data_IF_757907738324
#
_entry.id   IF_757907738324
#
_cell.length_a   1.000
_cell.length_b   1.000
_cell.length_c   1.000
_cell.angle_alpha   90.00
_cell.angle_beta   90.00
_cell.angle_gamma   90.00
#
_symmetry.space_group_name_H-M   'P 1'
#
loop_
_entity.id
_entity.type
_entity.pdbx_description
1 polymer ?
#
# COMPACT_ATOMS: atom_id res chain seq x y z
N UNK A 1 8.97 10.23 -20.88
CA UNK A 1 8.47 10.67 -19.29
C UNK A 1 7.41 11.46 -19.01
N UNK A 2 7.95 12.43 -20.05
CA UNK A 2 6.96 13.68 -19.67
C UNK A 2 5.68 13.15 -20.83
N UNK A 3 5.50 12.73 -21.70
CA UNK A 3 4.51 12.17 -22.18
C UNK A 3 3.32 11.24 -21.89
N UNK A 4 4.14 10.55 -20.79
CA UNK A 4 3.35 9.41 -19.92
C UNK A 4 2.74 9.92 -18.40
N UNK A 5 3.35 11.13 -18.17
CA UNK A 5 2.67 11.81 -17.80
C UNK A 5 1.34 12.88 -17.89
N UNK A 6 1.65 13.55 -19.25
CA UNK A 6 0.75 14.14 -20.42
C UNK A 6 -0.40 13.17 -20.49
N UNK A 7 -0.43 11.62 -20.47
CA UNK A 7 -1.53 10.78 -20.67
C UNK A 7 -2.27 10.35 -19.28
N UNK A 8 -1.63 11.62 -18.45
CA UNK A 8 -2.05 10.69 -16.85
C UNK A 8 -2.63 12.12 -15.96
N UNK A 9 -2.18 13.75 -16.52
CA UNK A 9 -3.09 14.39 -16.08
C UNK A 9 -4.33 14.90 -17.05
N UNK A 10 -5.54 15.29 -16.77
CA UNK A 10 -6.47 15.95 -17.49
C UNK A 10 -6.15 17.15 -17.85
N UNK A 11 -6.87 17.87 -18.95
CA UNK A 11 -6.01 19.20 -18.69
C UNK A 11 -6.35 19.93 -17.54
N UNK A 12 -7.85 19.92 -17.15
CA UNK A 12 -8.11 20.25 -15.74
C UNK A 12 -7.06 20.21 -14.46
N UNK A 13 -6.53 19.10 -14.47
CA UNK A 13 -5.38 18.33 -13.48
C UNK A 13 -4.49 19.08 -13.94
N UNK A 14 -3.70 19.49 -15.06
CA UNK A 14 -2.95 20.63 -15.19
C UNK A 14 -2.92 22.00 -14.89
N UNK A 15 -3.87 22.17 -15.07
CA UNK A 15 -4.56 23.89 -14.40
C UNK A 15 -4.71 24.19 -13.39
N UNK A 16 -5.25 23.59 -12.42
CA UNK A 16 -5.12 23.01 -10.95
C UNK A 16 -3.74 23.30 -10.54
N UNK A 17 -2.91 22.07 -10.96
CA UNK A 17 -1.46 21.58 -10.56
C UNK A 17 -1.00 23.54 -10.86
N UNK A 18 -0.93 23.84 -11.92
CA UNK A 18 -0.27 25.36 -12.19
C UNK A 18 -0.70 25.95 -11.24
N UNK A 19 -2.04 26.09 -10.64
CA UNK A 19 -2.81 27.19 -10.11
C UNK A 19 -2.30 26.60 -8.76
N UNK A 20 -1.93 25.81 -7.63
CA UNK A 20 -1.69 25.22 -6.93
C UNK A 20 0.08 25.74 -6.54
N UNK A 21 0.68 25.57 -7.56
CA UNK A 21 2.11 25.66 -7.88
C UNK A 21 2.34 27.18 -7.79
N UNK A 22 1.30 27.88 -8.20
CA UNK A 22 1.51 29.47 -8.26
C UNK A 22 1.09 30.00 -6.99
N UNK A 23 -0.04 29.16 -6.18
CA UNK A 23 -0.12 29.46 -4.55
C UNK A 23 0.85 29.48 -4.12
N UNK A 24 1.63 28.00 -4.04
CA UNK A 24 2.58 27.70 -3.06
C UNK A 24 4.03 28.62 -3.27
N UNK A 25 4.24 29.30 -4.50
CA UNK A 25 5.47 30.04 -4.47
C UNK A 25 4.93 31.37 -4.33
N UNK A 26 3.49 31.94 -4.38
CA UNK A 26 3.04 33.18 -3.92
C UNK A 26 3.14 32.92 -2.56
N UNK A 27 2.93 32.03 -1.68
CA UNK A 27 2.72 32.11 0.02
C UNK A 27 3.97 32.01 0.59
N UNK A 28 5.31 31.70 -0.39
CA UNK A 28 6.45 31.05 0.08
C UNK A 28 7.33 32.74 -0.15
N UNK A 29 6.80 33.09 -1.50
CA UNK A 29 7.05 34.65 -1.35
C UNK A 29 7.19 35.73 -0.48
N UNK A 30 6.04 35.79 0.77
CA UNK A 30 6.15 36.25 2.22
C UNK A 30 7.12 35.81 2.79
N UNK A 31 7.62 36.77 3.37
CA UNK A 31 9.04 36.88 3.97
C UNK A 31 8.73 35.94 5.19
N UNK A 32 8.38 34.54 5.64
CA UNK A 32 8.34 34.69 7.21
C UNK A 32 9.75 34.58 7.75
N UNK A 33 9.91 35.50 8.49
CA UNK A 33 10.46 35.76 9.60
C UNK A 33 10.87 34.88 10.35
N UNK A 34 11.76 33.85 9.97
CA UNK A 34 11.74 31.99 10.46
C UNK A 34 12.95 31.24 9.63
N UNK A 35 13.92 31.03 9.93
CA UNK A 35 15.24 30.04 9.42
C UNK A 35 14.10 29.04 10.45
N UNK A 36 13.74 27.93 9.15
CA UNK A 36 12.90 27.01 9.21
C UNK A 36 14.04 26.03 10.31
N UNK A 37 13.41 25.53 11.49
CA UNK A 37 14.17 24.78 12.22
C UNK A 37 14.85 23.50 11.23
N UNK A 38 15.94 22.41 11.48
CA UNK A 38 16.01 21.82 11.25
C UNK A 38 15.30 20.21 11.43
N UNK A 39 15.06 19.94 10.62
CA UNK A 39 13.87 18.94 10.61
C UNK A 39 14.71 17.25 11.64
N UNK A 40 14.12 16.82 12.41
CA UNK A 40 14.11 15.39 13.13
C UNK A 40 14.03 14.22 12.07
N UNK A 41 15.27 14.09 11.27
CA UNK A 41 14.70 13.35 10.21
C UNK A 41 14.81 11.76 10.49
N UNK A 42 15.95 11.68 11.88
CA UNK A 42 15.78 10.30 12.26
C UNK A 42 14.13 9.68 12.68
N UNK A 43 13.98 10.78 13.91
CA UNK A 43 12.41 10.18 14.28
C UNK A 43 11.22 9.93 13.09
N UNK A 44 11.86 10.37 11.90
CA UNK A 44 11.00 10.33 10.62
C UNK A 44 11.11 8.80 9.88
N UNK A 45 12.49 8.73 10.02
CA UNK A 45 12.89 7.25 9.05
C UNK A 45 12.37 6.09 10.21
N UNK A 46 12.08 6.29 11.74
CA UNK A 46 12.21 5.31 13.15
C UNK A 46 10.73 5.28 12.63
N UNK A 47 10.02 5.95 12.58
CA UNK A 47 8.27 5.82 12.17
C UNK A 47 8.43 4.89 10.80
N UNK A 48 8.73 5.46 9.42
CA UNK A 48 8.52 4.64 8.45
C UNK A 48 9.29 3.09 9.06
N UNK A 49 10.40 3.00 9.41
CA UNK A 49 10.54 1.81 9.82
C UNK A 49 9.79 0.81 10.74
N UNK A 50 9.35 1.58 11.81
CA UNK A 50 8.05 0.90 12.71
C UNK A 50 6.68 0.51 11.76
N UNK A 51 6.39 1.46 10.43
CA UNK A 51 5.44 1.39 9.56
C UNK A 51 5.49 0.60 8.85
N UNK A 52 6.62 0.06 7.97
CA UNK A 52 6.79 -0.86 7.41
C UNK A 52 6.96 -2.33 7.79
N UNK A 53 7.81 -1.93 8.90
CA UNK A 53 7.40 -4.01 10.01
C UNK A 53 6.03 -4.27 10.34
N UNK A 54 5.12 -2.97 10.86
CA UNK A 54 3.73 -3.60 10.75
C UNK A 54 2.92 -3.69 9.59
N UNK A 55 3.30 -2.81 8.52
CA UNK A 55 2.70 -3.09 7.29
C UNK A 55 3.14 -4.69 6.86
N UNK A 56 4.11 -4.78 6.85
CA UNK A 56 4.72 -6.27 6.32
C UNK A 56 4.02 -7.58 7.17
N UNK A 57 3.87 -7.55 8.62
CA UNK A 57 3.59 -8.41 9.50
C UNK A 57 1.70 -8.64 8.77
N UNK A 58 1.19 -7.01 8.62
CA UNK A 58 0.33 -7.77 8.09
C UNK A 58 -0.15 -8.18 6.65
N UNK A 59 0.49 -7.26 5.73
CA UNK A 59 0.61 -8.79 4.68
C UNK A 59 0.75 -9.87 4.79
N UNK A 60 1.69 -10.47 5.33
CA UNK A 60 2.36 -11.89 5.53
C UNK A 60 1.37 -13.02 6.87
N UNK A 61 0.52 -12.13 7.03
CA UNK A 61 -0.42 -12.78 8.31
C UNK A 61 -1.03 -14.07 7.51
N UNK A 62 -0.62 -15.20 8.31
CA UNK A 62 -1.81 -16.03 7.76
C UNK A 62 -3.06 -16.07 8.07
N UNK A 63 -3.69 -16.62 6.56
CA UNK A 63 -5.28 -16.68 6.74
C UNK A 63 -5.58 -17.10 7.97
N UNK A 64 -5.96 -16.06 8.68
CA UNK A 64 -7.29 -16.44 10.02
C UNK A 64 -8.66 -16.90 9.85
N UNK A 65 -9.32 -18.53 10.10
CA UNK A 65 -10.57 -18.54 9.52
C UNK A 65 -11.36 -17.85 10.16
N UNK A 66 -12.30 -17.17 9.59
CA UNK A 66 -13.08 -16.20 9.13
C UNK A 66 -14.17 -16.76 10.76
N UNK A 67 -14.00 -15.88 11.52
CA UNK A 67 -14.53 -16.40 12.54
C UNK A 67 -16.07 -15.89 12.27
N UNK A 68 -17.12 -16.71 12.19
CA UNK A 68 -18.34 -16.75 12.24
C UNK A 68 -19.13 -15.65 13.30
N UNK A 69 -19.85 -15.08 12.64
CA UNK A 69 -20.53 -13.86 13.23
C UNK A 69 -21.71 -14.13 14.53
N UNK A 70 -21.20 -14.73 15.43
CA UNK A 70 -22.27 -15.59 16.54
C UNK A 70 -22.38 -14.22 16.99
N UNK A 71 -23.87 -13.79 16.88
CA UNK A 71 -24.03 -13.42 18.07
C UNK A 71 -24.27 -14.71 19.18
N UNK A 72 -23.90 -14.11 20.47
CA UNK A 72 -24.06 -15.40 21.51
C UNK A 72 -22.68 -16.25 21.91
N UNK A 73 -22.33 -16.12 23.48
CA UNK A 73 -21.24 -16.70 23.86
C UNK A 73 -21.50 -18.03 23.76
N UNK A 74 -21.16 -19.05 23.17
CA UNK A 74 -19.96 -20.23 22.82
C UNK A 74 -19.31 -20.38 22.84
N UNK A 75 -18.45 -21.09 23.55
CA UNK A 75 -17.23 -21.28 23.57
C UNK A 75 -16.71 -22.65 23.10
N UNK A 76 -17.71 -23.07 21.48
CA UNK A 76 -16.92 -24.05 20.70
C UNK A 76 -15.68 -23.83 19.93
N UNK A 77 -15.18 -24.63 20.07
CA UNK A 77 -13.32 -24.47 19.08
C UNK A 77 -14.26 -23.99 17.31
N UNK A 78 -13.49 -22.29 17.10
CA UNK A 78 -13.77 -22.57 16.10
C UNK A 78 -13.23 -23.51 14.83
N UNK A 79 -14.76 -24.75 14.52
CA UNK A 79 -13.73 -25.47 13.26
C UNK A 79 -13.02 -24.57 12.36
N UNK A 80 -12.04 -25.85 11.87
CA UNK A 80 -11.17 -24.98 10.74
C UNK A 80 -12.31 -24.62 9.44
N UNK A 81 -12.30 -23.63 8.62
CA UNK A 81 -12.99 -23.56 7.72
C UNK A 81 -13.00 -24.92 6.75
N UNK A 82 -14.08 -25.29 6.03
CA UNK A 82 -13.71 -26.32 5.33
C UNK A 82 -13.37 -26.17 4.17
N UNK A 83 -12.24 -27.78 4.19
CA UNK A 83 -11.12 -27.21 2.88
C UNK A 83 -11.58 -27.23 1.67
N UNK A 84 -12.50 -27.56 1.24
CA UNK A 84 -13.43 -27.59 0.12
C UNK A 84 -13.99 -26.11 -0.12
N UNK A 85 -14.50 -25.47 0.99
CA UNK A 85 -14.86 -23.98 0.96
C UNK A 85 -13.60 -23.10 0.30
N UNK A 86 -12.51 -23.84 0.45
CA UNK A 86 -11.39 -23.02 0.45
C UNK A 86 -10.78 -22.65 -0.95
N UNK A 87 -11.24 -23.71 -1.77
CA UNK A 87 -10.86 -23.87 -3.18
C UNK A 87 -12.21 -23.27 -3.97
N UNK A 88 -12.66 -22.61 -3.05
CA UNK A 88 -13.12 -20.89 -3.87
C UNK A 88 -12.79 -19.60 -3.64
N UNK A 89 -12.50 -18.95 -5.03
CA UNK A 89 -12.12 -17.81 -4.33
C UNK A 89 -12.77 -16.70 -3.25
N UNK A 90 -13.99 -16.58 -3.49
CA UNK A 90 -14.90 -16.33 -2.44
C UNK A 90 -14.44 -16.40 -0.70
N UNK A 91 -13.68 -17.27 -0.43
CA UNK A 91 -12.92 -17.45 0.75
C UNK A 91 -11.63 -16.41 0.82
N UNK A 92 -11.16 -16.30 -0.25
CA UNK A 92 -9.78 -15.46 -0.16
C UNK A 92 -10.21 -13.92 -0.56
N UNK A 93 -11.05 -13.49 -1.24
CA UNK A 93 -11.26 -12.28 -1.65
C UNK A 93 -11.59 -11.37 -0.63
N UNK A 94 -12.77 -12.17 0.11
CA UNK A 94 -12.50 -10.35 1.16
C UNK A 94 -11.39 -9.83 2.22
N UNK A 95 -10.70 -11.15 2.80
CA UNK A 95 -9.25 -10.92 3.12
C UNK A 95 -8.40 -10.22 2.55
N UNK A 96 -8.17 -10.23 0.94
CA UNK A 96 -7.20 -9.50 0.61
C UNK A 96 -7.76 -8.09 0.09
N UNK A 97 -9.28 -7.62 0.43
CA UNK A 97 -10.00 -6.01 -0.15
C UNK A 97 -9.96 -5.77 1.46
N UNK A 98 -9.71 -6.46 2.42
CA UNK A 98 -9.55 -5.92 4.09
C UNK A 98 -7.73 -5.36 4.33
N UNK A 99 -6.97 -6.38 4.22
CA UNK A 99 -5.69 -5.92 4.00
C UNK A 99 -5.24 -4.85 3.25
N UNK A 100 -5.62 -5.22 1.67
CA UNK A 100 -5.61 -3.52 1.31
C UNK A 100 -6.42 -2.43 1.40
N UNK A 101 -7.64 -2.47 2.20
CA UNK A 101 -8.09 -1.45 3.00
C UNK A 101 -7.04 -0.87 3.95
N UNK A 102 -6.73 -2.18 4.84
CA UNK A 102 -5.85 -1.11 6.13
C UNK A 102 -4.39 -0.79 5.19
N UNK A 103 -3.91 -1.53 4.44
CA UNK A 103 -2.40 -1.00 3.40
C UNK A 103 -2.59 0.90 3.82
N UNK A 104 -3.53 0.88 2.96
CA UNK A 104 -4.38 2.24 2.55
C UNK A 104 -4.60 3.09 3.22
N UNK A 105 -5.41 2.80 4.34
CA UNK A 105 -5.47 3.48 5.73
C UNK A 105 -3.73 4.35 6.29
N UNK A 106 -3.73 3.38 6.72
CA UNK A 106 -2.10 2.94 7.83
C UNK A 106 -1.36 4.14 6.73
N UNK A 107 -1.03 3.69 5.51
CA UNK A 107 0.11 4.63 4.63
C UNK A 107 -0.23 5.91 4.25
N UNK A 108 -1.82 6.37 4.09
CA UNK A 108 -2.36 7.85 4.02
C UNK A 108 -2.05 8.37 5.43
N UNK A 109 -2.13 7.70 6.36
CA UNK A 109 -1.95 8.29 8.19
C UNK A 109 0.18 8.72 8.18
N UNK A 110 0.61 7.46 7.58
CA UNK A 110 1.96 7.77 7.73
C UNK A 110 2.07 8.99 6.53
N UNK A 111 1.38 9.25 5.67
CA UNK A 111 2.08 10.18 4.25
C UNK A 111 1.50 11.45 5.17
N UNK A 112 0.47 11.31 5.64
CA UNK A 112 0.11 13.27 6.29
C UNK A 112 0.76 13.45 7.71
N UNK A 113 1.40 12.43 8.54
CA UNK A 113 2.34 12.44 9.46
C UNK A 113 3.72 13.56 9.15
N UNK A 114 4.57 12.79 8.00
CA UNK A 114 5.67 13.12 6.91
C UNK A 114 5.50 14.29 6.65
N UNK A 115 4.25 14.53 5.75
CA UNK A 115 3.93 15.83 5.46
C UNK A 115 3.91 17.19 6.16
N UNK A 116 3.32 16.98 7.64
CA UNK A 116 2.97 17.64 8.31
C UNK A 116 4.56 17.88 9.39
N UNK A 117 5.70 17.05 9.51
CA UNK A 117 6.33 17.18 9.93
C UNK A 117 7.67 18.37 8.60
N UNK A 118 7.61 18.06 7.72
CA UNK A 118 7.99 18.62 6.58
C UNK A 118 7.68 20.23 6.13
N UNK A 119 5.87 20.31 6.46
CA UNK A 119 5.49 21.24 7.10
C UNK A 119 5.99 22.71 8.03
N UNK A 120 6.92 22.22 9.08
CA UNK A 120 7.46 22.79 9.48
C UNK A 120 8.95 23.27 9.68
N UNK A 121 9.72 22.56 8.46
CA UNK A 121 11.32 22.99 8.33
C UNK A 121 10.97 24.26 7.33
N UNK A 122 12.48 24.16 6.49
CA UNK A 122 12.99 25.04 5.73
C UNK A 122 11.81 25.53 4.18
N UNK A 123 10.99 26.61 3.96
CA UNK A 123 10.88 26.79 2.86
C UNK A 123 10.37 25.85 1.33
N UNK A 124 11.76 25.33 0.88
CA UNK A 124 11.66 24.15 -0.15
C UNK A 124 10.83 23.25 0.78
N UNK A 125 11.10 22.70 1.94
CA UNK A 125 10.45 21.76 2.27
C UNK A 125 8.84 21.64 2.47
N UNK A 126 8.35 23.22 2.65
CA UNK A 126 7.05 23.10 2.72
C UNK A 126 6.81 23.27 1.48
N UNK A 127 7.22 23.77 0.13
CA UNK A 127 7.00 23.99 -1.10
C UNK A 127 6.75 22.31 -1.56
N UNK A 128 7.55 21.62 -1.04
CA UNK A 128 7.56 19.81 -1.37
C UNK A 128 6.16 19.37 -0.68
N UNK A 129 5.80 19.43 0.53
CA UNK A 129 5.21 19.37 0.94
C UNK A 129 3.71 19.45 0.37
N UNK A 130 3.31 20.93 0.24
CA UNK A 130 2.16 21.33 -0.19
C UNK A 130 2.03 20.19 -1.95
N UNK A 131 2.82 20.38 -2.73
CA UNK A 131 3.09 19.89 -3.97
C UNK A 131 2.63 18.25 -3.59
N UNK A 132 3.23 17.49 -2.57
CA UNK A 132 3.05 16.03 -2.18
C UNK A 132 1.08 16.19 -2.07
N UNK A 133 0.66 17.11 -1.38
CA UNK A 133 -0.45 16.89 -1.13
C UNK A 133 -1.67 17.20 -2.44
N UNK A 134 -1.16 18.00 -3.18
CA UNK A 134 -1.83 18.63 -4.51
C UNK A 134 -1.46 17.13 -5.40
N UNK A 135 -0.59 16.52 -5.71
CA UNK A 135 -0.26 15.21 -6.29
C UNK A 135 -1.20 14.25 -5.96
N UNK A 136 -1.07 13.89 -4.30
CA UNK A 136 -2.12 13.03 -3.78
C UNK A 136 -3.37 12.78 -4.19
N UNK A 137 -3.76 14.38 -3.78
CA UNK A 137 -5.41 14.32 -4.39
C UNK A 137 -5.63 14.06 -6.01
N UNK A 138 -4.84 14.51 -6.84
CA UNK A 138 -4.88 14.75 -8.51
C UNK A 138 -5.13 13.19 -8.54
N UNK A 139 -4.14 12.33 -8.14
CA UNK A 139 -3.68 10.75 -8.84
C UNK A 139 -4.55 9.63 -7.82
N UNK A 140 -4.96 10.27 -6.58
CA UNK A 140 -5.72 9.70 -5.59
C UNK A 140 -6.94 8.65 -5.90
N UNK A 141 -7.77 9.22 -6.88
CA UNK A 141 -9.17 8.88 -7.43
C UNK A 141 -8.79 7.48 -8.62
N UNK A 142 -7.68 7.65 -9.52
CA UNK A 142 -6.95 6.92 -10.02
C UNK A 142 -6.28 6.02 -10.06
N UNK A 143 -5.28 6.28 -9.06
CA UNK A 143 -4.68 5.45 -7.70
C UNK A 143 -5.78 3.86 -7.68
N UNK A 144 -6.55 4.25 -6.95
CA UNK A 144 -7.89 3.56 -6.07
C UNK A 144 -8.14 2.27 -7.25
N UNK A 145 -8.59 3.39 -8.41
CA UNK A 145 -8.99 2.65 -9.83
C UNK A 145 -8.20 1.23 -10.26
N UNK A 146 -6.58 1.74 -9.96
CA UNK A 146 -5.91 0.80 -9.92
C UNK A 146 -5.63 -0.28 -9.71
N UNK A 147 -5.94 0.19 -8.35
CA UNK A 147 -5.59 -0.71 -6.97
C UNK A 147 -7.43 -1.73 -7.26
N UNK A 148 -8.27 -1.32 -7.08
CA UNK A 148 -9.58 -2.42 -7.28
C UNK A 148 -9.76 -3.44 -8.54
N UNK A 149 -8.77 -3.49 -9.10
CA UNK A 149 -8.60 -3.88 -10.53
C UNK A 149 -7.44 -5.30 -10.08
N UNK A 150 -6.79 -5.08 -9.06
CA UNK A 150 -5.89 -6.44 -8.69
C UNK A 150 -7.02 -7.34 -8.43
N UNK A 151 -8.15 -7.62 -7.42
CA UNK A 151 -8.79 -8.57 -7.42
C UNK A 151 -9.14 -9.71 -8.56
N UNK A 152 -9.50 -8.96 -8.99
CA UNK A 152 -9.99 -9.49 -10.37
C UNK A 152 -8.75 -10.26 -11.33
N UNK A 153 -6.85 -9.81 -11.39
CA UNK A 153 -6.01 -10.82 -11.24
C UNK A 153 -5.75 -11.95 -10.30
N UNK A 154 -5.87 -11.55 -9.20
CA UNK A 154 -5.31 -12.51 -8.06
C UNK A 154 -6.90 -13.49 -8.37
N UNK A 155 -8.07 -13.64 -8.95
CA UNK A 155 -9.14 -14.42 -9.21
C UNK A 155 -8.42 -15.39 -10.42
N UNK A 156 -8.40 -14.82 -11.16
CA UNK A 156 -7.82 -15.44 -12.45
C UNK A 156 -6.79 -16.40 -12.26
N UNK A 157 -5.55 -15.55 -11.87
CA UNK A 157 -4.55 -16.74 -10.96
C UNK A 157 -4.91 -18.07 -10.39
N UNK A 158 -6.16 -17.60 -9.41
CA UNK A 158 -6.62 -18.72 -7.90
C UNK A 158 -7.57 -19.68 -9.54
N UNK A 159 -8.14 -19.17 -10.50
CA UNK A 159 -8.91 -20.43 -11.60
C UNK A 159 -7.99 -21.15 -12.21
N UNK A 160 -6.67 -20.34 -12.74
CA UNK A 160 -5.30 -21.16 -13.85
C UNK A 160 -4.93 -21.96 -12.25
N UNK A 161 -4.01 -21.43 -11.42
CA UNK A 161 -3.73 -22.88 -10.39
C UNK A 161 -4.79 -23.68 -10.12
N UNK A 162 -5.84 -23.70 -9.65
CA UNK A 162 -6.85 -24.83 -9.59
C UNK A 162 -7.07 -25.92 -10.71
N UNK A 163 -6.69 -25.06 -12.00
CA UNK A 163 -6.98 -25.95 -13.13
C UNK A 163 -6.05 -26.79 -13.49
N UNK A 164 -4.64 -26.41 -12.84
CA UNK A 164 -3.33 -26.83 -13.07
C UNK A 164 -3.02 -28.13 -12.46
N UNK A 165 -3.54 -27.85 -11.12
CA UNK A 165 -3.62 -28.53 -10.18
C UNK A 165 -4.46 -30.13 -10.23
N UNK A 166 -6.06 -29.62 -10.96
CA UNK A 166 -6.97 -30.60 -11.44
C UNK A 166 -6.14 -31.41 -12.39
N UNK A 167 -5.67 -30.77 -13.55
CA UNK A 167 -5.06 -32.23 -14.30
C UNK A 167 -3.44 -32.37 -13.84
N UNK A 168 -3.36 -32.33 -12.87
CA UNK A 168 -1.82 -32.93 -12.10
C UNK A 168 -2.70 -34.33 -11.94
N UNK A 169 -4.19 -33.68 -10.75
CA UNK A 169 -4.91 -35.47 -10.26
C UNK A 169 -4.97 -36.06 -11.07
N UNK A 170 -5.40 -35.59 -12.42
CA UNK A 170 -6.07 -36.26 -13.58
C UNK A 170 -5.14 -37.21 -14.21
N UNK A 171 -4.09 -37.00 -14.19
CA UNK A 171 -3.10 -37.84 -15.00
C UNK A 171 -2.25 -38.30 -14.06
N UNK A 172 -1.85 -37.64 -12.83
CA UNK A 172 -1.48 -38.56 -11.52
C UNK A 172 -2.24 -40.39 -11.27
N UNK A 173 -4.07 -39.78 -11.67
CA UNK A 173 -4.84 -40.83 -10.59
C UNK A 173 -4.48 -41.17 -9.12
N UNK A 174 -3.55 -40.13 -8.64
CA UNK A 174 -4.15 -40.32 -6.89
C UNK A 174 -5.33 -39.64 -6.64
N UNK A 175 -5.25 -39.74 -5.74
CA UNK A 175 -6.73 -39.03 -4.70
C UNK A 175 -6.38 -37.95 -4.73
N UNK A 176 -7.46 -36.62 -4.71
CA UNK A 176 -6.77 -35.34 -4.32
C UNK A 176 -7.21 -35.52 -2.63
N UNK A 177 -6.25 -34.63 -1.87
CA UNK A 177 -6.80 -34.65 -0.58
C UNK A 177 -6.38 -32.81 -0.35
N UNK A 178 -7.29 -32.14 0.32
CA UNK A 178 -8.10 -31.21 0.40
C UNK A 178 -6.31 -30.43 1.61
N UNK A 179 -6.72 -31.51 2.29
CA UNK A 179 -5.49 -31.06 3.34
C UNK A 179 -3.95 -30.67 2.87
N UNK A 180 -4.16 -31.17 1.57
CA UNK A 180 -2.54 -31.19 1.17
C UNK A 180 -2.22 -30.03 0.00
N UNK A 181 -4.05 -29.26 -0.25
CA UNK A 181 -3.46 -28.04 -1.02
C UNK A 181 -2.36 -26.96 -0.48
N UNK A 182 -3.18 -26.76 1.32
CA UNK A 182 -1.77 -25.81 2.12
C UNK A 182 -0.61 -25.99 2.16
N UNK A 183 -0.46 -27.43 2.38
CA UNK A 183 1.18 -27.54 2.86
C UNK A 183 1.96 -27.31 1.36
N UNK A 184 3.13 -27.27 1.68
CA UNK A 184 4.54 -26.37 1.13
C UNK A 184 4.19 -27.57 -0.52
N UNK A 185 4.18 -26.53 -1.35
CA UNK A 185 4.26 -27.25 -2.64
C UNK A 185 2.86 -27.61 -3.34
N UNK A 186 1.43 -27.31 -2.37
CA UNK A 186 -0.11 -27.68 -2.29
C UNK A 186 0.01 -25.96 -3.66
N UNK A 187 -1.38 -26.36 -3.86
CA UNK A 187 -1.23 -25.17 -5.65
C UNK A 187 -2.19 -23.85 -4.27
N UNK A 188 -2.77 -24.02 -3.13
CA UNK A 188 -3.32 -23.12 -2.88
C UNK A 188 -2.26 -22.42 -1.88
N UNK A 189 -1.19 -23.28 -1.26
CA UNK A 189 -0.29 -22.45 -0.83
C UNK A 189 0.63 -21.92 -1.55
N UNK A 190 0.72 -22.20 -2.91
CA UNK A 190 1.06 -21.12 -3.79
C UNK A 190 0.37 -20.01 -4.15
N UNK A 191 -1.02 -20.13 -4.46
CA UNK A 191 -1.77 -19.00 -4.37
C UNK A 191 -1.85 -17.71 -3.44
N UNK A 192 -1.67 -18.36 -2.09
CA UNK A 192 -1.45 -17.53 -0.63
C UNK A 192 -0.24 -17.21 -1.13
N UNK A 193 0.93 -17.72 -1.33
CA UNK A 193 2.21 -17.03 -1.57
C UNK A 193 2.20 -15.93 -3.02
N UNK A 194 1.71 -16.10 -3.97
CA UNK A 194 1.29 -15.16 -4.67
C UNK A 194 0.71 -13.57 -4.45
N UNK A 195 -0.64 -14.02 -3.38
CA UNK A 195 -1.30 -13.11 -2.95
C UNK A 195 -0.23 -12.21 -1.72
N UNK A 196 0.30 -12.63 -0.93
CA UNK A 196 0.97 -11.85 0.11
C UNK A 196 2.37 -11.70 -1.09
N UNK A 197 2.61 -12.05 -2.15
CA UNK A 197 3.86 -11.28 -2.59
C UNK A 197 3.37 -9.78 -3.24
N UNK A 198 1.86 -10.24 -3.75
CA UNK A 198 1.28 -8.79 -4.37
C UNK A 198 0.86 -7.44 -3.56
N UNK A 199 0.42 -8.14 -2.56
CA UNK A 199 0.35 -7.43 -1.09
C UNK A 199 1.60 -6.56 -0.74
N UNK A 200 2.65 -7.08 -0.63
CA UNK A 200 3.98 -6.57 -0.74
C UNK A 200 4.45 -5.72 -1.58
N UNK A 201 4.32 -5.68 -2.87
CA UNK A 201 4.28 -5.44 -3.97
C UNK A 201 3.70 -3.98 -4.28
N UNK A 202 2.81 -4.04 -3.88
CA UNK A 202 1.52 -2.55 -3.58
C UNK A 202 2.13 -2.39 -2.53
N UNK A 203 2.75 -2.29 -1.28
CA UNK A 203 2.71 -1.73 -0.10
C UNK A 203 4.05 -0.98 -0.81
N UNK A 204 4.92 -1.57 -1.45
CA UNK A 204 6.29 -0.86 -1.92
C UNK A 204 6.10 0.20 -3.09
N UNK A 205 5.07 -0.29 -3.58
CA UNK A 205 4.51 0.90 -4.91
C UNK A 205 4.05 2.50 -3.95
N UNK A 206 3.48 2.02 -3.03
CA UNK A 206 2.63 2.96 -2.10
C UNK A 206 3.52 4.02 -1.48
N UNK A 207 4.89 3.00 -0.67
CA UNK A 207 5.47 3.64 0.37
C UNK A 207 6.53 5.03 -1.07
N UNK A 208 6.52 4.94 -2.21
CA UNK A 208 7.71 5.48 -2.63
C UNK A 208 7.15 7.22 -2.63
N UNK A 209 6.10 7.59 -2.10
CA UNK A 209 5.86 8.93 -2.19
C UNK A 209 6.82 9.52 -0.89
N UNK A 210 6.56 8.46 0.27
CA UNK A 210 7.03 8.83 1.39
C UNK A 210 8.53 8.72 1.43
N UNK A 211 8.92 7.52 1.03
CA UNK A 211 10.55 7.67 0.64
C UNK A 211 11.19 9.22 0.38
N UNK A 212 10.33 9.32 -0.95
CA UNK A 212 10.72 10.80 -1.59
C UNK A 212 11.03 11.85 -0.77
N UNK A 213 9.85 12.01 0.33
CA UNK A 213 9.93 12.89 0.98
C UNK A 213 10.76 13.22 2.16
N UNK A 214 11.12 11.79 2.56
CA UNK A 214 12.26 11.49 3.47
C UNK A 214 13.48 11.63 3.28
N UNK A 215 14.02 11.24 1.65
CA UNK A 215 15.14 11.31 0.88
C UNK A 215 15.37 13.39 0.87
N UNK A 216 14.75 13.43 0.42
CA UNK A 216 13.93 15.66 0.14
C UNK A 216 14.64 15.97 1.66
N UNK A 217 14.23 15.70 2.56
CA UNK A 217 13.74 16.05 4.06
C UNK A 217 15.58 16.09 4.43
N UNK A 218 16.11 14.84 4.15
CA UNK A 218 18.07 14.43 4.64
C UNK A 218 18.59 15.49 3.48
N UNK A 219 18.54 15.68 2.51
CA UNK A 219 19.10 16.50 1.49
C UNK A 219 19.34 17.86 1.72
N UNK A 220 18.09 18.22 2.23
CA UNK A 220 17.43 19.77 2.58
C UNK A 220 18.79 20.39 4.10
N UNK A 221 18.35 19.01 5.19
CA UNK A 221 18.96 19.53 6.50
C UNK A 221 20.49 19.29 5.86
N UNK A 222 21.15 18.30 4.83
CA UNK A 222 22.51 18.53 4.76
C UNK A 222 23.35 20.05 4.27
N UNK A 223 21.95 20.56 3.33
CA UNK A 223 22.46 21.91 2.83
C UNK A 223 22.31 22.56 4.24
N UNK A 224 21.69 22.88 4.90
CA UNK A 224 21.37 23.66 5.76
C UNK A 224 22.59 23.96 6.86
N UNK A 225 23.01 22.40 7.16
CA UNK A 225 24.56 22.21 7.86
C UNK A 225 25.57 22.53 7.56
N UNK A 226 25.64 22.28 6.31
CA UNK A 226 26.48 23.17 5.44
C UNK A 226 26.80 25.20 5.28
N UNK A 227 26.12 25.92 5.70
CA UNK A 227 25.77 26.91 4.92
C UNK A 227 25.61 27.55 6.39
N UNK A 228 25.46 26.60 7.72
CA UNK A 228 26.47 27.47 9.22
C UNK A 228 27.74 26.85 9.32
#
# INVERSE_FOLDING_TARGET
MAEQLGQWLSVVDAVELNGSLRSIETHVSQPTTGEGAAIDTQALEELLHKAKADLTRLATAPARPARPLRERADNTPVEQPDPQAQADFAAHGPRYAEQQKQLDARLGVLRSQVRAALLKGSAPLQQLAALDGVMEQMLGAREQRLWASLPGHLERRFVQLRKAHQARVQASGLADDPLRWRQPGGWLAGFEQDLQALLLAEMQVRLQPIMGLLEAARNENSRTGNQE
#
